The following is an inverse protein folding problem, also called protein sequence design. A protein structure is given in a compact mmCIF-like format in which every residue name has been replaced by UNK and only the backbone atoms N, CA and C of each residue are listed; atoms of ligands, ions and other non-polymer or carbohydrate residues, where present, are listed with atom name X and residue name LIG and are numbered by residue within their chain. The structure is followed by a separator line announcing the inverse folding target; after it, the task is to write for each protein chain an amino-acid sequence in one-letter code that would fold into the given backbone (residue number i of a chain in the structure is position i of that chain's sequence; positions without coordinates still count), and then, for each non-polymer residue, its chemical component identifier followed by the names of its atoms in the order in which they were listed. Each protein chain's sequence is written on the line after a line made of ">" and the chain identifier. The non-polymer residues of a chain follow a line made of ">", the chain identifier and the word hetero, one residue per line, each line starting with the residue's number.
data_IF_091028929892
#
_entry.id   IF_091028929892
#
_cell.length_a   1.000
_cell.length_b   1.000
_cell.length_c   1.000
_cell.angle_alpha   90.00
_cell.angle_beta   90.00
_cell.angle_gamma   90.00
#
_symmetry.space_group_name_H-M   'P 1'
#
loop_
_entity.id
_entity.type
_entity.pdbx_description
1 polymer ?
#
# COMPACT_ATOMS: atom_id res chain seq x y z
N UNK A 1 13.66 0.61 -2.14
CA UNK A 1 13.63 1.54 -2.98
C UNK A 1 13.04 3.05 -2.70
N UNK A 2 11.91 3.30 -2.75
CA UNK A 2 11.29 4.88 -2.30
C UNK A 2 11.60 5.30 -1.49
N UNK A 3 11.60 4.66 -0.27
CA UNK A 3 11.91 4.57 1.50
C UNK A 3 13.20 4.80 1.49
N UNK A 4 14.21 4.24 1.00
CA UNK A 4 15.67 4.44 0.87
C UNK A 4 16.19 5.73 -0.05
N UNK A 5 15.47 6.38 -0.86
CA UNK A 5 15.35 7.77 -1.62
C UNK A 5 15.05 8.89 -0.61
N UNK A 6 13.79 8.54 -0.28
CA UNK A 6 13.24 9.54 0.93
C UNK A 6 14.29 9.62 2.24
N UNK A 7 15.34 8.60 2.83
CA UNK A 7 15.98 8.64 3.64
C UNK A 7 17.33 9.15 3.03
N UNK A 8 17.44 9.34 2.13
CA UNK A 8 18.58 9.89 1.32
C UNK A 8 18.52 11.60 0.77
N UNK A 9 17.14 11.74 1.42
CA UNK A 9 17.11 13.47 0.45
C UNK A 9 17.67 14.49 0.53
N UNK A 10 18.91 14.19 1.38
CA UNK A 10 19.70 15.31 1.64
C UNK A 10 20.75 15.03 0.53
N UNK A 11 21.11 14.08 0.46
CA UNK A 11 22.39 13.82 -0.63
C UNK A 11 21.88 13.84 -1.87
N UNK A 12 20.64 12.91 -2.29
CA UNK A 12 19.73 13.56 -3.56
C UNK A 12 19.62 15.32 -3.94
N UNK A 13 19.14 15.90 -3.29
CA UNK A 13 19.56 17.33 -3.24
C UNK A 13 20.72 17.69 -3.23
N UNK A 14 21.94 18.15 -2.59
CA UNK A 14 23.33 17.81 -3.26
C UNK A 14 23.81 17.49 -4.28
N UNK A 15 23.21 16.40 -4.57
CA UNK A 15 23.72 15.62 -5.53
C UNK A 15 23.40 16.00 -7.00
N UNK A 16 22.35 16.38 -7.41
CA UNK A 16 21.14 16.79 -8.62
C UNK A 16 21.37 18.33 -8.51
N UNK A 17 21.96 19.14 -7.36
CA UNK A 17 22.20 20.75 -7.78
C UNK A 17 23.80 21.24 -7.77
N UNK A 18 24.36 20.28 -7.62
CA UNK A 18 25.79 20.27 -8.33
C UNK A 18 25.71 20.46 -9.79
N UNK A 19 26.30 21.60 -10.52
CA UNK A 19 26.63 22.00 -11.94
C UNK A 19 27.26 20.93 -12.34
N UNK A 20 28.57 20.39 -11.65
CA UNK A 20 29.12 19.18 -12.31
C UNK A 20 28.23 18.01 -12.59
N UNK A 21 27.09 17.90 -12.13
CA UNK A 21 26.77 16.59 -12.46
C UNK A 21 25.55 16.71 -13.65
N UNK A 22 25.24 17.91 -13.92
CA UNK A 22 24.26 17.67 -15.08
C UNK A 22 23.07 17.50 -14.84
N UNK A 23 23.06 17.40 -13.66
CA UNK A 23 21.38 16.48 -13.44
C UNK A 23 20.24 17.71 -12.40
N UNK A 24 20.49 18.92 -12.90
CA UNK A 24 19.81 19.78 -12.61
C UNK A 24 18.17 19.63 -12.75
N UNK A 25 18.50 19.83 -14.12
CA UNK A 25 17.06 18.90 -14.51
C UNK A 25 15.74 17.93 -13.64
N UNK A 26 16.83 17.41 -12.43
CA UNK A 26 15.92 16.17 -12.10
C UNK A 26 15.48 16.79 -10.65
N UNK A 27 15.77 18.28 -9.63
CA UNK A 27 15.29 18.50 -9.21
C UNK A 27 14.16 18.49 -8.60
N UNK A 28 13.91 17.80 -7.60
CA UNK A 28 12.49 17.48 -6.98
C UNK A 28 11.90 19.13 -6.24
N UNK A 29 10.60 19.07 -6.74
CA UNK A 29 10.13 20.58 -6.18
C UNK A 29 9.51 20.02 -4.19
N UNK A 30 9.32 20.90 -3.51
CA UNK A 30 9.04 20.40 -2.49
C UNK A 30 7.38 19.88 -2.35
N UNK A 31 6.90 20.18 -3.25
CA UNK A 31 5.63 19.09 -3.77
C UNK A 31 5.14 18.06 -4.40
N UNK A 32 6.51 17.82 -5.25
CA UNK A 32 7.22 16.42 -5.68
C UNK A 32 7.95 15.53 -4.64
N UNK A 33 8.12 15.99 -3.79
CA UNK A 33 9.07 15.55 -2.31
C UNK A 33 7.33 14.84 -1.52
N UNK A 34 6.99 15.97 -0.99
CA UNK A 34 5.25 15.34 -0.53
C UNK A 34 4.73 14.10 -0.99
N UNK A 35 4.78 14.57 -2.67
CA UNK A 35 4.49 13.28 -3.01
C UNK A 35 4.91 12.02 -3.11
N UNK A 36 5.92 12.11 -3.05
CA UNK A 36 7.32 10.78 -3.03
C UNK A 36 6.49 9.93 -1.29
N UNK A 37 6.57 11.18 -0.44
CA UNK A 37 6.51 11.05 1.24
C UNK A 37 5.15 10.27 1.09
N UNK A 38 3.61 10.93 0.60
CA UNK A 38 2.68 10.14 0.25
C UNK A 38 2.57 8.92 -0.32
N UNK A 39 3.40 8.99 -1.38
CA UNK A 39 3.45 7.45 -2.14
C UNK A 39 4.09 6.52 -1.28
N UNK A 40 5.19 7.21 -0.05
CA UNK A 40 5.62 5.71 0.45
C UNK A 40 4.60 5.41 1.48
N UNK A 41 3.69 6.30 2.08
CA UNK A 41 3.22 5.81 3.32
C UNK A 41 1.65 4.69 2.60
N UNK A 42 1.39 5.36 1.67
CA UNK A 42 0.23 4.48 0.97
C UNK A 42 0.87 2.87 0.75
N UNK A 43 1.67 3.25 -0.28
CA UNK A 43 2.88 1.37 -0.86
C UNK A 43 3.00 0.74 0.58
N UNK A 44 2.87 1.38 2.03
CA UNK A 44 3.31 0.78 3.02
C UNK A 44 2.49 -0.75 3.40
N UNK A 45 0.92 -0.34 3.19
CA UNK A 45 0.17 -1.29 3.53
C UNK A 45 0.42 -2.87 2.94
N UNK A 46 1.12 -2.12 1.80
CA UNK A 46 1.34 -3.18 0.31
C UNK A 46 2.09 -3.98 0.19
N UNK A 47 3.40 -3.82 1.05
CA UNK A 47 4.26 -3.87 1.19
C UNK A 47 4.83 -4.79 2.37
N UNK A 48 3.58 -4.29 3.33
CA UNK A 48 3.61 -5.28 4.84
C UNK A 48 2.84 -6.69 4.57
N UNK A 49 1.92 -6.63 3.66
CA UNK A 49 1.04 -7.73 2.99
C UNK A 49 1.67 -8.38 2.58
N UNK A 50 2.94 -7.93 1.38
CA UNK A 50 3.43 -8.70 0.20
C UNK A 50 4.39 -9.53 1.44
N UNK A 51 5.02 -8.99 2.17
CA UNK A 51 6.42 -9.27 2.97
C UNK A 51 5.97 -10.64 4.05
N UNK A 52 4.65 -10.37 5.08
CA UNK A 52 3.79 -11.38 5.08
C UNK A 52 3.34 -12.54 4.54
N UNK A 53 2.66 -12.45 3.42
CA UNK A 53 2.70 -13.51 2.05
C UNK A 53 3.94 -14.47 1.95
N UNK A 54 4.78 -13.32 1.89
CA UNK A 54 6.42 -14.37 1.72
C UNK A 54 6.67 -14.57 2.40
N UNK A 55 6.42 -14.78 4.03
CA UNK A 55 6.94 -15.70 4.62
C UNK A 55 6.51 -17.17 4.67
N UNK A 56 6.94 -17.91 5.76
CA UNK A 56 6.28 -19.20 5.86
C UNK A 56 5.54 -19.35 6.52
N UNK A 57 4.94 -18.25 7.50
CA UNK A 57 3.56 -18.31 8.54
C UNK A 57 1.73 -18.01 7.89
N UNK A 58 1.82 -17.12 6.89
CA UNK A 58 0.39 -17.26 6.43
C UNK A 58 -0.44 -18.44 6.35
N UNK A 59 -1.34 -18.82 6.48
CA UNK A 59 -2.16 -19.68 6.06
C UNK A 59 -3.24 -19.26 4.94
N UNK A 60 -4.05 -20.11 4.68
CA UNK A 60 -5.65 -19.57 3.50
C UNK A 60 -5.92 -18.68 4.60
N UNK A 61 -6.32 -18.54 5.65
CA UNK A 61 -6.72 -17.82 6.55
C UNK A 61 -6.61 -16.52 6.71
N UNK A 62 -5.62 -16.50 6.34
CA UNK A 62 -5.27 -14.73 6.75
C UNK A 62 -5.41 -13.85 5.42
N UNK A 63 -5.66 -14.50 4.23
CA UNK A 63 -5.72 -13.70 2.87
C UNK A 63 -7.41 -12.70 3.33
N UNK A 64 -8.41 -13.08 3.75
CA UNK A 64 -9.53 -12.49 3.78
C UNK A 64 -8.98 -10.97 4.74
N UNK A 65 -8.53 -11.23 5.84
CA UNK A 65 -8.70 -10.36 6.47
C UNK A 65 -7.32 -9.39 6.17
N UNK A 66 -6.54 -10.03 5.64
CA UNK A 66 -5.06 -8.68 4.87
C UNK A 66 -6.09 -8.14 3.95
N UNK A 67 -6.97 -8.50 3.01
CA UNK A 67 -7.47 -7.60 2.21
C UNK A 67 -8.39 -7.00 2.52
N UNK A 68 -9.10 -7.30 3.46
CA UNK A 68 -9.80 -6.26 4.39
C UNK A 68 -9.10 -5.30 4.69
N UNK A 69 -7.66 -5.31 5.84
CA UNK A 69 -6.69 -4.14 6.37
C UNK A 69 -6.18 -3.58 5.08
N UNK A 70 -5.97 -3.87 3.70
CA UNK A 70 -5.81 -3.21 2.56
C UNK A 70 -7.18 -2.28 1.83
N UNK A 71 -8.40 -2.71 2.05
CA UNK A 71 -9.40 -2.32 1.83
C UNK A 71 -9.61 -1.05 2.61
N UNK A 72 -9.55 -1.28 4.23
CA UNK A 72 -9.46 0.36 4.95
C UNK A 72 -8.74 0.99 5.22
N UNK A 73 -7.10 0.39 4.55
CA UNK A 73 -6.27 1.44 4.52
C UNK A 73 -6.49 2.46 3.18
N UNK A 74 -6.97 1.86 2.02
CA UNK A 74 -7.15 2.43 0.59
C UNK A 74 -8.08 3.60 1.02
N UNK A 75 -9.35 3.34 2.00
CA UNK A 75 -10.56 4.21 1.80
C UNK A 75 -10.56 5.06 3.08
N UNK A 76 -9.18 4.74 4.12
CA UNK A 76 -8.86 6.17 5.14
C UNK A 76 -8.20 6.89 4.40
N UNK A 77 -7.13 6.56 3.26
CA UNK A 77 -6.23 7.24 2.85
C UNK A 77 -7.15 8.24 1.82
N UNK A 78 -8.25 7.61 1.10
CA UNK A 78 -9.05 8.34 0.07
C UNK A 78 -10.07 9.35 1.08
N UNK A 79 -10.25 8.93 2.67
CA UNK A 79 -11.09 10.25 3.33
C UNK A 79 -10.10 11.06 3.74
N UNK A 80 -8.84 11.14 4.26
CA UNK A 80 -7.48 11.62 4.95
C UNK A 80 -7.30 12.81 3.46
N UNK A 81 -8.05 12.82 2.50
CA UNK A 81 -7.93 13.93 1.66
C UNK A 81 -7.14 15.10 1.63
N UNK A 82 -6.90 15.69 2.76
CA UNK A 82 -6.13 16.61 3.23
C UNK A 82 -4.21 16.36 2.93
N UNK A 83 -4.32 15.34 2.91
CA UNK A 83 -3.03 14.97 3.18
C UNK A 83 -2.12 14.75 1.95
N UNK A 84 -2.56 13.84 0.77
CA UNK A 84 -1.92 13.19 -0.65
C UNK A 84 -3.11 14.08 -1.46
N UNK A 85 -2.19 13.97 -2.64
CA UNK A 85 -2.19 15.15 -3.82
C UNK A 85 -3.33 14.38 -4.79
N UNK A 86 -3.72 14.89 -5.61
CA UNK A 86 -4.66 14.38 -6.47
C UNK A 86 -4.55 13.33 -7.34
N UNK A 87 -3.61 12.80 -7.93
CA UNK A 87 -2.73 11.53 -8.83
C UNK A 87 -2.86 10.83 -7.86
N UNK A 88 -2.52 11.06 -6.26
CA UNK A 88 -2.65 9.51 -5.55
C UNK A 88 -3.74 9.18 -5.27
N UNK A 89 -4.42 10.48 -4.94
CA UNK A 89 -6.15 9.57 -4.65
C UNK A 89 -6.59 8.61 -5.97
N UNK A 90 -6.34 9.48 -7.41
CA UNK A 90 -6.42 8.81 -8.37
C UNK A 90 -6.48 7.43 -8.66
N UNK A 91 -4.57 7.65 -8.26
CA UNK A 91 -4.27 5.94 -8.47
C UNK A 91 -4.61 4.81 -7.06
N UNK A 92 -5.20 5.32 -6.16
CA UNK A 92 -6.05 4.97 -4.67
C UNK A 92 -6.65 4.12 -5.58
N UNK A 93 -7.68 5.26 -5.68
CA UNK A 93 -9.33 4.32 -6.80
C UNK A 93 -9.24 3.65 -7.48
N UNK A 94 -8.03 3.95 -8.45
CA UNK A 94 -8.11 2.94 -9.65
C UNK A 94 -7.23 1.26 -8.65
N UNK A 95 -6.47 1.07 -7.89
CA UNK A 95 -5.72 0.16 -7.17
C UNK A 95 -7.01 -0.36 -6.15
N UNK A 96 -7.90 0.49 -5.44
CA UNK A 96 -9.16 -0.02 -5.08
C UNK A 96 -10.02 -0.92 -5.67
N UNK A 97 -10.02 -0.22 -7.17
CA UNK A 97 -11.17 -1.36 -7.87
C UNK A 97 -10.67 -2.47 -8.43
N UNK A 98 -9.36 -2.81 -8.41
CA UNK A 98 -8.43 -4.12 -9.00
C UNK A 98 -8.53 -4.73 -7.60
N UNK A 99 -8.45 -4.09 -6.08
CA UNK A 99 -8.11 -4.99 -4.91
C UNK A 99 -9.85 -5.53 -4.62
N UNK A 100 -10.69 -4.82 -5.12
CA UNK A 100 -12.35 -5.33 -5.06
C UNK A 100 -12.17 -6.87 -6.30
N UNK A 101 -11.82 -6.46 -7.32
CA UNK A 101 -12.35 -7.77 -8.72
C UNK A 101 -11.41 -9.06 -7.64
N UNK A 102 -10.41 -8.48 -7.23
CA UNK A 102 -9.65 -10.09 -6.55
C UNK A 102 -10.62 -10.49 -5.32
N UNK A 103 -10.95 -9.47 -4.32
CA UNK A 103 -12.10 -9.46 -3.23
C UNK A 103 -12.96 -10.17 -3.51
N UNK A 104 -14.01 -9.91 -4.36
CA UNK A 104 -14.90 -10.87 -4.74
C UNK A 104 -14.39 -12.34 -4.98
N UNK A 105 -13.39 -12.29 -5.96
CA UNK A 105 -13.13 -13.41 -6.42
C UNK A 105 -13.00 -14.59 -5.06
N UNK A 106 -12.33 -13.81 -3.96
CA UNK A 106 -11.41 -15.14 -2.56
C UNK A 106 -13.39 -15.27 -2.43
N UNK A 107 -13.74 -13.87 -1.65
CA UNK A 107 -14.88 -14.32 -1.19
C UNK A 107 -15.87 -15.27 -1.77
N UNK A 108 -16.17 -15.44 -3.09
CA UNK A 108 -16.55 -16.56 -3.70
C UNK A 108 -16.61 -17.56 -3.46
N UNK A 109 -15.19 -18.08 -3.48
CA UNK A 109 -14.36 -19.18 -3.41
C UNK A 109 -14.57 -19.72 -2.05
N UNK A 110 -15.30 -21.29 -1.49
CA UNK A 110 -15.61 -21.63 -0.53
C UNK A 110 -14.27 -22.05 0.04
N UNK A 111 -12.79 -22.03 -0.12
CA UNK A 111 -11.35 -22.47 0.51
C UNK A 111 -11.30 -21.10 1.54
N UNK A 112 -11.52 -20.13 0.82
CA UNK A 112 -11.04 -18.81 1.47
C UNK A 112 -12.00 -18.83 3.43
N UNK A 113 -13.33 -19.21 2.81
CA UNK A 113 -14.94 -19.02 3.54
C UNK A 113 -14.36 -19.99 4.78
N UNK A 114 -14.22 -21.55 4.44
CA UNK A 114 -13.97 -22.92 5.11
C UNK A 114 -12.68 -22.92 5.64
N UNK A 115 -11.62 -22.08 5.78
CA UNK A 115 -10.28 -21.89 5.99
C UNK A 115 -10.40 -20.80 7.42
N UNK A 116 -11.28 -19.91 7.34
CA UNK A 116 -12.35 -18.76 7.80
C UNK A 116 -12.57 -19.19 9.56
N UNK A 117 -13.56 -20.42 9.01
CA UNK A 117 -14.41 -21.32 10.20
C UNK A 117 -13.79 -22.22 10.75
N UNK A 118 -12.40 -22.74 9.88
CA UNK A 118 -11.84 -23.39 10.80
C UNK A 118 -10.88 -23.17 11.53
N UNK A 119 -10.43 -21.49 11.45
CA UNK A 119 -9.46 -20.43 12.26
C UNK A 119 -10.35 -20.67 13.35
N UNK A 120 -9.00 -20.86 14.80
CA UNK A 120 -9.83 -20.94 15.56
C UNK A 120 -10.20 -19.66 16.60
N UNK A 121 -9.42 -18.15 16.17
CA UNK A 121 -9.93 -16.97 16.39
C UNK A 121 -11.62 -16.48 15.64
N UNK A 122 -11.13 -16.74 14.41
CA UNK A 122 -12.25 -16.13 13.13
C UNK A 122 -13.60 -16.90 13.28
N UNK A 123 -13.90 -18.17 13.37
CA UNK A 123 -14.59 -18.81 12.92
C UNK A 123 -15.80 -18.31 12.40
N UNK A 124 -17.48 -18.26 12.95
CA UNK A 124 -18.32 -17.89 12.29
C UNK A 124 -18.67 -16.04 12.85
N UNK A 125 -17.75 -15.91 14.06
CA UNK A 125 -17.90 -14.09 14.55
C UNK A 125 -17.12 -13.90 13.53
N UNK A 126 -16.10 -13.87 12.44
CA UNK A 126 -16.07 -12.88 11.29
C UNK A 126 -16.89 -12.30 10.50
N UNK A 127 -18.29 -13.56 9.85
CA UNK A 127 -19.04 -13.13 9.09
C UNK A 127 -20.07 -12.22 9.30
N UNK A 128 -20.07 -12.14 10.54
CA UNK A 128 -20.98 -11.48 11.41
C UNK A 128 -21.23 -10.07 10.97
#
# INVERSE_FOLDING_TARGET
>A
MLKTFLELKEFVIKFTDSSSNGLADYILTPDEWEAVEGLVSVLKILKDATEFFSSNSPNISAVIPAMDAIDEAFATGIIDQRELCAPLCYALSVGKKTLNKYYSLSDDSHIYRIAMVLHPSFKLSYFR
#
